data_IF_648246982597
#
_entry.id   IF_648246982597
#
_cell.length_a   1.000
_cell.length_b   1.000
_cell.length_c   1.000
_cell.angle_alpha   90.00
_cell.angle_beta   90.00
_cell.angle_gamma   90.00
#
_symmetry.space_group_name_H-M   'P 1'
#
loop_
_entity.id
_entity.type
_entity.pdbx_description
1 polymer ?
#
# COMPACT_ATOMS: atom_id res chain seq x y z
N UNK A 1 -13.01 -4.06 -6.24
CA UNK A 1 -12.40 -3.22 -4.91
C UNK A 1 -12.17 -1.97 -5.46
N UNK A 2 -11.76 -1.49 -6.16
CA UNK A 2 -11.84 0.34 -6.80
C UNK A 2 -12.75 0.74 -6.53
N UNK A 3 -13.82 -0.05 -7.42
CA UNK A 3 -15.12 0.84 -7.87
C UNK A 3 -15.96 1.52 -6.47
N UNK A 4 -15.46 0.97 -5.16
CA UNK A 4 -16.14 1.22 -3.83
C UNK A 4 -15.23 2.17 -3.58
N UNK A 5 -14.55 2.52 -4.01
CA UNK A 5 -12.98 3.47 -3.66
C UNK A 5 -13.93 5.05 -3.07
N UNK A 6 -14.49 5.37 -3.54
CA UNK A 6 -15.27 6.35 -2.65
C UNK A 6 -16.05 6.41 -1.62
N UNK A 7 -16.74 5.24 -1.57
CA UNK A 7 -17.76 4.49 -0.09
C UNK A 7 -16.61 4.95 0.82
N UNK A 8 -15.61 5.13 0.79
CA UNK A 8 -14.68 5.36 1.93
C UNK A 8 -14.85 6.94 2.09
N UNK A 9 -14.91 7.34 3.84
CA UNK A 9 -14.60 8.51 3.93
C UNK A 9 -13.48 8.88 4.30
N UNK A 10 -13.13 9.60 3.55
CA UNK A 10 -11.64 9.66 3.02
C UNK A 10 -11.37 11.21 3.85
N UNK A 11 -12.63 11.84 3.90
CA UNK A 11 -12.31 13.20 4.57
C UNK A 11 -12.13 13.28 6.38
N UNK A 12 -12.22 12.03 7.11
CA UNK A 12 -12.08 11.85 8.16
C UNK A 12 -10.46 10.83 8.77
N UNK A 13 -9.80 10.36 7.13
CA UNK A 13 -8.87 10.20 6.89
C UNK A 13 -7.90 10.99 7.30
N UNK A 14 -6.65 11.09 7.82
CA UNK A 14 -5.39 11.65 8.11
C UNK A 14 -4.30 11.10 7.31
N UNK A 15 -3.48 12.15 6.60
CA UNK A 15 -2.22 12.67 5.62
C UNK A 15 -1.26 13.85 6.56
N UNK A 16 -0.07 13.23 6.45
CA UNK A 16 0.95 14.61 6.78
C UNK A 16 0.23 15.52 7.11
N UNK A 17 -0.50 16.56 6.45
CA UNK A 17 -0.85 17.44 6.98
C UNK A 17 -2.19 18.09 6.87
N UNK A 18 -3.23 17.09 6.06
CA UNK A 18 -4.34 17.48 5.89
C UNK A 18 -5.08 16.09 5.97
N UNK A 19 -6.71 15.89 5.33
CA UNK A 19 -7.42 14.92 5.16
C UNK A 19 -6.50 14.04 3.75
N UNK A 20 -7.64 12.68 3.74
CA UNK A 20 -7.00 12.07 2.56
C UNK A 20 -7.68 11.98 1.28
N UNK A 21 -8.76 13.45 1.13
CA UNK A 21 -9.66 13.00 -0.06
C UNK A 21 -9.12 13.19 -1.39
N UNK A 22 -7.49 13.41 -1.35
CA UNK A 22 -6.68 13.52 -2.58
C UNK A 22 -6.45 12.00 -2.81
N UNK A 23 -6.32 11.36 -2.19
CA UNK A 23 -5.99 9.74 -2.39
C UNK A 23 -6.68 8.97 -2.93
N UNK A 24 -8.03 8.56 -3.31
CA UNK A 24 -8.69 8.18 -4.60
C UNK A 24 -8.09 8.15 -5.95
N UNK A 25 -8.08 9.63 -6.06
CA UNK A 25 -7.61 10.10 -7.44
C UNK A 25 -5.86 9.57 -7.46
N UNK A 26 -5.29 9.23 -6.16
CA UNK A 26 -3.97 9.19 -6.81
C UNK A 26 -3.65 7.17 -6.73
N UNK A 27 -4.37 6.68 -6.52
CA UNK A 27 -4.96 5.09 -6.08
C UNK A 27 -4.87 4.80 -7.73
N UNK A 28 -6.01 5.25 -8.41
CA UNK A 28 -6.70 4.67 -9.74
C UNK A 28 -5.38 5.42 -10.47
N UNK A 29 -4.72 6.36 -10.59
CA UNK A 29 -3.63 7.13 -11.13
C UNK A 29 -2.59 5.96 -11.48
N UNK A 30 -2.39 5.31 -10.52
CA UNK A 30 -1.36 4.52 -10.36
C UNK A 30 -1.75 2.96 -11.64
N UNK A 31 -2.92 2.85 -12.32
CA UNK A 31 -3.45 2.43 -13.53
C UNK A 31 -3.04 2.87 -14.45
N UNK A 32 -2.02 4.23 -14.83
CA UNK A 32 -1.68 5.19 -16.04
C UNK A 32 -0.86 3.84 -16.68
N UNK A 33 -0.68 4.38 -18.31
CA UNK A 33 -0.13 3.83 -19.31
C UNK A 33 1.26 4.24 -19.08
N UNK A 34 1.71 5.42 -18.72
CA UNK A 34 2.43 6.45 -18.78
C UNK A 34 3.48 6.09 -17.17
N UNK A 35 4.97 5.87 -17.86
CA UNK A 35 5.71 5.79 -16.58
C UNK A 35 5.72 6.92 -15.44
N UNK A 36 5.68 8.22 -16.34
CA UNK A 36 5.63 9.69 -15.66
C UNK A 36 4.13 9.83 -14.94
N UNK A 37 3.23 9.98 -14.99
CA UNK A 37 1.87 9.57 -14.74
C UNK A 37 1.79 8.87 -13.36
N UNK A 38 2.30 7.36 -13.36
CA UNK A 38 2.60 6.83 -12.35
C UNK A 38 3.70 7.04 -11.86
N UNK A 39 4.13 7.47 -11.71
CA UNK A 39 5.42 7.99 -10.54
C UNK A 39 4.85 9.27 -10.28
N UNK A 40 4.06 10.45 -10.58
CA UNK A 40 3.62 11.14 -10.14
C UNK A 40 2.46 11.15 -8.76
N UNK A 41 1.74 9.72 -9.36
CA UNK A 41 0.50 8.96 -8.25
C UNK A 41 1.20 8.48 -7.10
N UNK A 42 2.46 7.58 -7.31
CA UNK A 42 3.26 6.97 -6.55
C UNK A 42 3.52 7.55 -5.59
N UNK A 43 4.43 9.17 -6.04
CA UNK A 43 5.09 9.87 -4.83
C UNK A 43 3.95 10.97 -3.89
N UNK A 44 2.45 10.97 -4.61
CA UNK A 44 1.22 11.55 -3.94
C UNK A 44 1.11 10.66 -2.97
N UNK A 45 1.12 9.38 -2.95
CA UNK A 45 0.85 8.07 -2.46
C UNK A 45 2.09 8.37 -1.38
N UNK A 46 2.92 7.98 -1.54
CA UNK A 46 4.81 8.21 -0.70
C UNK A 46 4.40 9.24 0.00
N UNK A 47 4.54 10.46 -0.56
CA UNK A 47 4.83 11.47 0.32
C UNK A 47 3.27 12.49 1.49
N UNK A 48 2.52 11.37 1.66
CA UNK A 48 1.15 11.83 2.18
C UNK A 48 0.83 10.50 3.18
N UNK A 49 0.62 9.39 2.34
CA UNK A 49 0.27 8.14 3.38
C UNK A 49 1.60 7.32 3.93
N UNK A 50 2.42 7.50 3.70
CA UNK A 50 3.62 6.83 4.27
C UNK A 50 4.65 7.66 4.33
N UNK A 51 5.02 8.81 4.76
CA UNK A 51 6.02 10.07 5.20
C UNK A 51 7.19 9.88 5.34
N UNK A 52 8.48 9.21 4.45
CA UNK A 52 9.71 8.57 5.15
C UNK A 52 9.37 7.79 6.68
N UNK A 53 8.85 6.66 6.17
CA UNK A 53 7.88 5.63 7.65
C UNK A 53 7.20 5.96 8.04
N UNK A 54 6.68 7.44 8.17
CA UNK A 54 5.52 7.66 9.06
C UNK A 54 4.28 7.19 8.43
N UNK A 55 3.26 6.32 9.54
CA UNK A 55 2.02 5.76 9.17
C UNK A 55 0.77 6.89 9.72
N UNK A 56 0.20 7.40 8.49
CA UNK A 56 -1.06 8.43 8.79
C UNK A 56 -2.28 7.35 8.74
N UNK A 57 -3.54 7.77 8.98
CA UNK A 57 -4.62 6.78 9.47
C UNK A 57 -5.22 6.71 7.92
N UNK A 58 -4.90 7.04 7.02
CA UNK A 58 -5.10 6.75 5.55
C UNK A 58 -4.58 5.36 5.21
N UNK A 59 -3.16 5.18 5.58
CA UNK A 59 -2.30 3.77 5.44
C UNK A 59 -2.95 2.59 5.85
N UNK A 60 -3.77 2.64 6.68
CA UNK A 60 -4.72 1.47 7.22
C UNK A 60 -5.91 1.36 6.15
N UNK A 61 -5.87 1.83 5.31
CA UNK A 61 -7.72 1.78 4.07
C UNK A 61 -6.67 1.53 2.81
N UNK A 62 -5.27 2.06 2.30
CA UNK A 62 -5.07 2.67 0.95
C UNK A 62 -4.32 0.60 0.51
N UNK A 63 -3.80 -0.76 1.66
CA UNK A 63 -3.51 -1.75 1.02
C UNK A 63 -4.58 -2.22 0.23
N UNK A 64 -5.62 -2.27 0.86
CA UNK A 64 -7.27 -2.91 -0.34
C UNK A 64 -7.14 -2.93 -1.72
N UNK A 65 -7.03 -1.31 -1.54
CA UNK A 65 -6.96 -1.01 -3.06
C UNK A 65 -5.76 -1.13 -4.11
N UNK A 66 -4.67 -1.39 -3.16
CA UNK A 66 -2.71 -1.32 -3.80
C UNK A 66 -3.37 -3.17 -4.55
N UNK A 67 -4.34 -4.14 -3.48
CA UNK A 67 -4.13 -5.39 -4.18
C UNK A 67 -4.71 -5.85 -5.33
N UNK A 68 -5.38 -4.52 -5.86
CA UNK A 68 -6.79 -4.53 -7.57
C UNK A 68 -5.16 -3.65 -8.39
N UNK A 69 -4.95 -2.78 -7.87
CA UNK A 69 -3.93 -2.11 -8.55
C UNK A 69 -2.77 -2.92 -9.15
N UNK A 70 -2.64 -3.51 -8.13
CA UNK A 70 -0.49 -4.45 -8.65
C UNK A 70 -1.36 -5.58 -9.24
N UNK A 71 -2.27 -6.08 -9.57
CA UNK A 71 -2.96 -6.69 -10.65
C UNK A 71 -3.08 -6.42 -11.88
N UNK A 72 -3.09 -5.11 -11.87
CA UNK A 72 -3.57 -4.47 -13.01
C UNK A 72 -3.01 -3.77 -13.99
N UNK A 73 -1.84 -3.07 -12.59
CA UNK A 73 -0.82 -2.54 -13.35
C UNK A 73 0.29 -2.92 -14.12
N UNK A 74 0.93 -1.70 -15.09
CA UNK A 74 1.91 -2.39 -15.67
C UNK A 74 3.08 -2.47 -14.76
N UNK A 75 3.06 -1.69 -13.87
CA UNK A 75 4.53 -1.16 -12.71
C UNK A 75 4.24 -1.66 -11.69
N UNK A 76 4.22 -3.21 -11.63
CA UNK A 76 3.44 -3.93 -9.99
C UNK A 76 5.17 -3.74 -9.26
N UNK A 77 6.65 -3.11 -9.61
CA UNK A 77 7.39 -2.67 -8.44
C UNK A 77 7.21 -1.51 -7.42
N UNK A 78 6.46 -0.71 -8.53
CA UNK A 78 6.18 0.76 -7.23
C UNK A 78 4.80 0.18 -6.95
N UNK A 79 4.14 -0.48 -6.80
CA UNK A 79 3.05 -1.15 -5.93
C UNK A 79 3.36 -1.67 -4.88
N UNK A 80 4.16 -2.54 -5.01
CA UNK A 80 5.02 -3.37 -4.01
C UNK A 80 5.38 -2.68 -2.99
N UNK A 81 6.25 -1.53 -3.38
CA UNK A 81 7.14 -0.77 -2.88
C UNK A 81 6.29 0.18 -1.79
N UNK A 82 5.32 0.67 -2.06
CA UNK A 82 4.14 1.13 -1.52
C UNK A 82 3.42 0.16 -0.56
N UNK A 83 3.04 -0.90 -0.71
CA UNK A 83 2.65 -2.11 0.44
C UNK A 83 3.74 -1.91 0.97
N UNK A 84 5.34 -2.14 0.67
CA UNK A 84 6.38 -2.51 1.71
C UNK A 84 6.47 -1.41 2.91
N UNK A 85 6.15 -0.11 2.09
CA UNK A 85 6.25 1.18 3.03
C UNK A 85 5.48 1.20 4.38
N UNK A 86 4.27 0.64 3.62
CA UNK A 86 3.19 0.61 4.52
C UNK A 86 3.26 -0.01 5.75
N UNK A 87 3.65 -1.55 5.34
CA UNK A 87 3.13 -2.74 6.25
C UNK A 87 4.70 -2.56 6.79
N UNK A 88 5.74 -1.63 6.47
CA UNK A 88 7.05 -1.52 7.14
C UNK A 88 7.31 -0.34 7.83
N UNK A 89 5.90 0.76 7.76
CA UNK A 89 5.84 1.80 8.37
C UNK A 89 5.88 1.69 9.89
N UNK A 90 5.97 2.82 10.88
CA UNK A 90 6.03 3.25 11.74
C UNK A 90 5.00 4.57 12.45
N UNK A 91 4.51 4.02 13.49
CA UNK A 91 3.57 5.30 13.58
C UNK A 91 3.44 5.61 15.54
N UNK A 92 3.21 6.12 15.89
CA UNK A 92 3.07 6.68 17.65
C UNK A 92 1.56 5.36 17.92
N UNK A 93 1.04 5.92 17.18
CA UNK A 93 -0.75 5.00 16.86
C UNK A 93 0.04 3.31 16.97
N UNK A 94 -0.18 2.96 18.27
CA UNK A 94 0.36 1.02 17.61
C UNK A 94 -1.02 0.14 17.56
N UNK A 95 -1.98 0.59 17.50
CA UNK A 95 -3.00 0.35 16.94
C UNK A 95 -3.36 0.43 15.58
N UNK A 96 -2.78 2.02 14.97
CA UNK A 96 -3.03 1.65 13.53
C UNK A 96 -1.23 1.29 12.72
N UNK A 97 -0.31 0.71 13.43
CA UNK A 97 0.58 0.43 13.22
C UNK A 97 0.46 -1.38 12.89
N UNK A 98 -0.22 -1.68 14.02
CA UNK A 98 -0.80 -3.29 13.85
C UNK A 98 -2.20 -3.42 12.69
N UNK A 99 -2.45 -2.40 12.35
CA UNK A 99 -4.00 -2.49 11.54
C UNK A 99 -3.08 -2.70 10.18
N UNK A 100 -2.19 -1.56 9.57
CA UNK A 100 -1.16 -1.32 8.79
C UNK A 100 -0.49 -2.71 7.94
N UNK A 101 0.02 -2.93 8.96
CA UNK A 101 0.71 -4.61 8.76
C UNK A 101 0.07 -5.62 8.60
N UNK A 102 -1.69 -5.87 9.37
CA UNK A 102 -1.98 -6.62 9.08
C UNK A 102 -2.99 -6.99 8.05
N UNK A 103 -2.93 -5.70 7.18
CA UNK A 103 -3.83 -5.37 6.00
C UNK A 103 -2.58 -5.50 4.71
N UNK A 104 -1.26 -5.15 4.74
CA UNK A 104 -0.52 -5.98 3.95
C UNK A 104 -0.11 -6.88 3.95
N UNK A 105 -0.32 -7.89 5.17
CA UNK A 105 0.26 -9.14 5.11
C UNK A 105 -1.13 -9.76 4.16
N UNK A 106 -2.01 -9.19 4.67
CA UNK A 106 -3.54 -10.11 3.42
C UNK A 106 -3.41 -9.90 2.54
N UNK A 107 -2.90 -8.64 2.02
CA UNK A 107 -2.88 -8.68 0.57
C UNK A 107 -1.64 -9.10 0.03
N UNK A 108 -0.36 -9.34 0.50
CA UNK A 108 0.46 -10.21 -0.09
C UNK A 108 0.19 -11.76 -0.16
N UNK A 109 -0.30 -12.11 1.20
CA UNK A 109 -1.61 -12.89 0.38
C UNK A 109 -1.69 -13.72 -0.08
N UNK A 110 -3.09 -12.59 -0.60
CA UNK A 110 -3.92 -12.87 -1.67
C UNK A 110 -3.49 -12.78 -2.86
N UNK A 111 -2.24 -12.12 -2.93
CA UNK A 111 -1.63 -11.71 -4.41
C UNK A 111 -0.58 -12.98 -4.28
N UNK A 112 -0.02 -13.45 -3.16
CA UNK A 112 0.49 -14.49 -3.63
C UNK A 112 -0.93 -16.11 -4.13
N UNK A 113 -1.78 -16.36 -3.37
CA UNK A 113 -2.66 -16.90 -3.29
C UNK A 113 -3.26 -16.88 -5.00
N UNK A 114 -2.87 -15.70 -5.71
CA UNK A 114 -4.12 -15.66 -6.92
C UNK A 114 -2.97 -15.81 -8.20
N UNK A 115 -4.48 -16.92 -8.98
CA UNK A 115 -3.59 -17.75 -10.18
C UNK A 115 -3.03 -16.90 -10.91
N UNK A 116 -3.04 -15.75 -11.54
CA UNK A 116 -2.74 -14.45 -12.27
C UNK A 116 -1.18 -14.47 -12.05
N UNK A 117 -0.99 -14.01 -10.57
CA UNK A 117 0.28 -14.10 -10.21
C UNK A 117 1.25 -15.54 -10.06
N UNK A 118 0.56 -16.62 -9.62
CA UNK A 118 1.14 -17.60 -9.47
C UNK A 118 1.89 -18.37 -10.71
N UNK A 119 3.29 -18.69 -10.74
CA UNK A 119 4.02 -18.91 -11.96
C UNK A 119 4.77 -17.98 -13.02
N UNK A 120 4.65 -16.55 -12.16
CA UNK A 120 5.40 -15.20 -12.37
C UNK A 120 6.51 -15.31 -12.09
N UNK A 121 7.55 -14.42 -12.21
CA UNK A 121 8.58 -13.53 -11.98
C UNK A 121 8.31 -13.25 -10.52
N UNK A 122 6.93 -12.63 -10.50
CA UNK A 122 6.30 -11.70 -9.39
C UNK A 122 6.40 -12.13 -7.99
N UNK A 123 6.36 -13.43 -7.77
CA UNK A 123 6.02 -14.59 -6.96
C UNK A 123 7.40 -14.32 -5.55
N UNK A 124 8.36 -14.43 -6.41
CA UNK A 124 9.56 -14.78 -5.44
C UNK A 124 9.93 -13.07 -5.15
N UNK A 125 9.57 -12.00 -5.59
CA UNK A 125 9.60 -10.68 -4.99
C UNK A 125 8.81 -10.47 -4.15
N UNK A 126 7.58 -10.95 -4.23
CA UNK A 126 6.42 -10.71 -3.33
C UNK A 126 6.75 -11.81 -2.09
N UNK A 127 6.77 -13.00 -1.71
CA UNK A 127 7.58 -13.83 -0.70
C UNK A 127 8.94 -12.94 -0.01
N UNK A 128 9.77 -12.35 -0.57
CA UNK A 128 10.68 -11.59 -0.23
C UNK A 128 10.54 -10.22 0.78
N UNK A 129 9.70 -9.31 0.33
CA UNK A 129 8.87 -8.48 0.65
C UNK A 129 7.82 -9.07 2.04
N UNK A 130 7.43 -10.11 1.86
CA UNK A 130 6.20 -10.49 3.10
C UNK A 130 7.10 -10.53 3.82
N UNK A 131 8.28 -11.55 3.55
CA UNK A 131 9.25 -11.55 4.46
C UNK A 131 10.20 -10.55 5.27
N UNK A 132 10.61 -9.37 4.37
CA UNK A 132 10.74 -8.19 5.25
C UNK A 132 10.13 -7.44 5.79
N UNK A 133 8.89 -7.66 5.52
CA UNK A 133 7.54 -6.50 6.34
C UNK A 133 7.66 -7.39 7.72
N UNK A 134 7.75 -8.72 7.81
CA UNK A 134 7.15 -9.49 8.76
C UNK A 134 8.65 -9.18 9.81
N UNK A 135 9.76 -9.58 9.70
CA UNK A 135 10.93 -8.93 10.01
C UNK A 135 11.16 -7.84 10.70
N UNK A 136 10.85 -6.59 9.98
CA UNK A 136 10.52 -5.38 10.51
C UNK A 136 9.87 -5.19 11.23
N UNK A 137 8.57 -5.76 11.65
CA UNK A 137 7.37 -5.83 12.65
C UNK A 137 7.65 -6.01 13.62
N UNK A 138 8.75 -7.32 13.57
CA UNK A 138 8.58 -8.06 14.78
C UNK A 138 10.00 -7.32 15.69
N UNK A 139 11.00 -6.37 14.62
CA UNK A 139 12.10 -6.05 15.75
C UNK A 139 11.47 -5.00 16.21
N UNK A 140 10.04 -3.86 16.01
CA UNK A 140 9.62 -3.04 16.46
C UNK A 140 8.29 -3.20 17.85
N UNK A 141 8.69 -4.67 18.21
CA UNK A 141 7.77 -5.32 18.90
C UNK A 141 8.43 -5.76 20.13
N UNK A 142 10.20 -5.57 20.10
CA UNK A 142 10.86 -6.16 21.25
C UNK A 142 11.12 -4.72 22.09
#
# INVERSE_FOLDING_TARGET
MLERIYEENWKELRIQMTDASSIPEAILALLADSEEEFEQAYWKIENHVVVQGDLYSAAAVVPKYLEEVYLRSKFKHGVSELLFQIGSGYSTDGGLMKTCFSEVIRVYKSLLANPIIQGTEFVAHLEEDLSGVIELHNDKNI
#
